data_IF_306022414010
#
_entry.id   IF_306022414010
#
_cell.length_a   1.000
_cell.length_b   1.000
_cell.length_c   1.000
_cell.angle_alpha   90.00
_cell.angle_beta   90.00
_cell.angle_gamma   90.00
#
_symmetry.space_group_name_H-M   'P 1'
#
loop_
_entity.id
_entity.type
_entity.pdbx_description
1 polymer ?
#
# COMPACT_ATOMS: atom_id res chain seq x y z
N UNK A 1 28.20 -43.45 10.45
CA UNK A 1 28.19 -42.84 11.67
C UNK A 1 28.12 -41.19 10.85
N UNK A 2 26.94 -40.57 11.39
CA UNK A 2 26.39 -39.12 10.40
C UNK A 2 27.98 -37.95 10.54
N UNK A 3 27.74 -37.19 9.46
CA UNK A 3 28.18 -36.12 8.76
C UNK A 3 27.32 -35.14 8.69
N UNK A 4 26.39 -35.04 9.82
CA UNK A 4 25.63 -34.26 10.18
C UNK A 4 26.23 -32.27 9.79
N UNK A 5 26.56 -31.99 8.57
CA UNK A 5 27.31 -30.82 8.05
C UNK A 5 25.37 -29.88 7.72
N UNK A 6 25.04 -29.29 8.61
CA UNK A 6 23.45 -28.45 8.14
C UNK A 6 23.96 -28.13 6.72
N UNK A 7 23.52 -28.24 5.50
CA UNK A 7 23.29 -27.22 4.68
C UNK A 7 22.05 -26.72 4.62
N UNK A 8 22.42 -24.97 5.80
CA UNK A 8 22.03 -23.61 5.16
C UNK A 8 20.23 -24.13 4.69
N UNK A 9 19.54 -23.84 5.79
CA UNK A 9 18.57 -23.08 5.79
C UNK A 9 18.06 -22.32 5.38
N UNK A 10 18.64 -22.01 3.58
CA UNK A 10 17.98 -20.45 2.80
C UNK A 10 16.82 -20.84 2.17
N UNK A 11 15.32 -21.91 2.29
CA UNK A 11 14.60 -21.92 2.10
C UNK A 11 14.31 -19.87 2.63
N UNK A 12 14.78 -19.30 2.07
CA UNK A 12 14.67 -17.81 1.99
C UNK A 12 12.64 -17.30 2.05
N UNK A 13 12.77 -17.05 3.63
CA UNK A 13 11.28 -16.61 4.19
C UNK A 13 10.88 -15.54 3.10
N UNK A 14 10.04 -16.06 2.31
CA UNK A 14 9.12 -15.14 1.47
C UNK A 14 8.64 -14.46 2.42
N UNK A 15 8.58 -13.50 2.73
CA UNK A 15 7.71 -12.28 3.49
C UNK A 15 6.47 -11.95 3.06
N UNK A 16 5.77 -12.66 2.65
CA UNK A 16 3.79 -12.16 1.85
C UNK A 16 4.05 -11.48 3.14
N UNK A 17 4.35 -9.86 1.94
CA UNK A 17 3.73 -8.38 2.76
C UNK A 17 2.18 -9.19 2.87
N UNK A 18 1.65 -7.98 3.68
CA UNK A 18 0.46 -8.15 3.66
C UNK A 18 -0.69 -7.51 2.83
N UNK A 19 -1.03 -7.81 1.81
CA UNK A 19 -2.11 -7.37 0.58
C UNK A 19 -2.61 -6.98 1.49
N UNK A 20 -3.07 -5.42 1.73
CA UNK A 20 -3.81 -4.74 1.90
C UNK A 20 -4.98 -4.87 0.88
N UNK A 21 -5.88 -5.47 1.23
CA UNK A 21 -7.01 -5.57 0.60
C UNK A 21 -7.43 -4.95 0.39
N UNK A 22 -7.39 -3.82 -1.08
CA UNK A 22 -8.24 -2.77 -1.23
C UNK A 22 -9.75 -2.81 -1.40
N UNK A 23 -10.60 -2.25 -1.02
CA UNK A 23 -11.73 -2.63 -0.25
C UNK A 23 -12.56 -1.22 -1.29
N UNK A 24 -12.88 -1.84 -2.90
CA UNK A 24 -13.29 -0.89 -3.59
C UNK A 24 -14.84 -0.16 -3.72
N UNK A 25 -15.04 -0.96 -2.69
CA UNK A 25 -16.94 -0.49 -2.90
C UNK A 25 -17.08 0.12 -1.62
N UNK A 26 -16.06 1.09 -0.99
CA UNK A 26 -16.26 1.82 0.46
C UNK A 26 -17.09 2.89 0.45
N UNK A 27 -18.19 3.39 1.00
CA UNK A 27 -18.39 5.14 1.05
C UNK A 27 -17.49 5.62 2.05
N UNK A 28 -16.82 6.59 1.71
CA UNK A 28 -15.86 7.39 2.72
C UNK A 28 -16.59 7.98 3.13
N UNK A 29 -15.68 8.86 4.53
CA UNK A 29 -16.94 10.27 5.19
C UNK A 29 -16.39 11.01 4.66
N UNK A 30 -16.46 12.11 4.82
CA UNK A 30 -16.47 13.53 4.02
C UNK A 30 -15.13 14.11 5.36
N UNK A 31 -14.79 13.45 6.34
CA UNK A 31 -13.42 14.13 6.87
C UNK A 31 -12.03 14.50 5.77
N UNK A 32 -11.62 15.13 6.42
CA UNK A 32 -10.56 16.09 5.16
C UNK A 32 -9.02 15.60 6.17
N UNK A 33 -8.33 14.93 5.89
CA UNK A 33 -7.11 14.21 5.76
C UNK A 33 -6.38 14.08 4.94
N UNK A 34 -5.68 15.30 4.14
CA UNK A 34 -4.96 15.39 2.78
C UNK A 34 -3.57 14.28 2.77
N UNK A 35 -3.59 13.88 1.22
CA UNK A 35 -2.58 12.87 1.08
C UNK A 35 -2.05 13.26 -0.25
N UNK A 36 -1.14 13.92 0.08
CA UNK A 36 -0.23 14.27 -1.39
C UNK A 36 0.59 13.39 -2.08
N UNK A 37 0.23 13.20 -3.28
CA UNK A 37 0.91 12.00 -4.17
C UNK A 37 2.23 13.11 -4.93
N UNK A 38 3.16 11.89 -5.35
CA UNK A 38 4.48 12.28 -6.19
C UNK A 38 4.11 13.13 -7.45
N UNK A 39 2.70 12.27 -7.99
CA UNK A 39 2.14 13.50 -9.40
C UNK A 39 1.72 14.85 -8.70
N UNK A 40 1.12 14.94 -8.08
CA UNK A 40 0.69 16.24 -7.56
C UNK A 40 -0.10 16.38 -7.16
N UNK A 41 -1.55 14.79 -7.24
CA UNK A 41 -2.93 14.51 -6.98
C UNK A 41 -2.33 14.40 -5.58
N UNK A 42 -3.75 15.55 -4.69
CA UNK A 42 -3.97 15.32 -3.10
C UNK A 42 -5.41 14.67 -3.28
N UNK A 43 -5.28 13.52 -2.57
CA UNK A 43 -6.57 13.15 -2.01
C UNK A 43 -7.16 13.67 -0.73
N UNK A 44 -8.65 13.75 -0.60
CA UNK A 44 -9.18 14.40 0.45
C UNK A 44 -9.11 13.36 1.59
N UNK A 45 -8.87 12.10 1.68
CA UNK A 45 -8.33 11.11 3.15
C UNK A 45 -8.00 10.11 2.72
N UNK A 46 -7.62 9.05 3.43
CA UNK A 46 -7.16 7.70 3.06
C UNK A 46 -7.81 6.96 2.16
N UNK A 47 -9.23 7.26 2.42
CA UNK A 47 -10.53 6.25 2.03
C UNK A 47 -10.45 6.79 0.58
N UNK A 48 -10.52 7.97 0.22
CA UNK A 48 -10.71 8.17 -1.31
C UNK A 48 -9.17 7.94 -1.93
N UNK A 49 -8.22 7.63 -1.40
CA UNK A 49 -6.96 6.97 -2.29
C UNK A 49 -7.15 5.88 -2.02
N UNK A 50 -7.55 5.20 -1.71
CA UNK A 50 -7.91 3.57 -1.28
C UNK A 50 -8.70 3.08 -2.10
N UNK A 51 -9.96 3.52 -2.44
CA UNK A 51 -10.98 3.59 -3.33
C UNK A 51 -9.96 4.34 -4.70
N UNK A 52 -9.51 5.06 -5.23
CA UNK A 52 -8.66 5.19 -6.20
C UNK A 52 -7.66 4.39 -6.67
N UNK A 53 -7.27 3.18 -5.70
CA UNK A 53 -6.57 2.26 -6.24
C UNK A 53 -7.02 1.24 -6.96
N UNK A 54 -8.29 0.94 -6.92
CA UNK A 54 -9.19 0.27 -7.25
C UNK A 54 -10.09 0.59 -9.06
N UNK A 55 -9.50 1.82 -9.42
CA UNK A 55 -9.48 1.87 -10.98
C UNK A 55 -8.45 2.52 -11.46
N UNK A 56 -7.04 2.03 -12.03
CA UNK A 56 -5.88 2.39 -12.82
C UNK A 56 -5.89 3.09 -13.57
N UNK A 57 -7.02 3.94 -13.96
CA UNK A 57 -7.31 5.15 -14.63
C UNK A 57 -7.70 6.42 -13.56
N UNK A 58 -7.65 6.27 -12.05
CA UNK A 58 -7.78 7.08 -11.04
C UNK A 58 -5.91 7.32 -10.73
N UNK A 59 -5.64 5.88 -10.82
CA UNK A 59 -4.59 6.16 -9.58
C UNK A 59 -3.29 5.49 -10.50
N UNK A 60 -2.42 6.12 -10.95
CA UNK A 60 -1.40 5.96 -11.17
C UNK A 60 -0.41 5.00 -11.32
N UNK A 61 -0.24 4.44 -9.57
CA UNK A 61 0.69 3.67 -8.95
C UNK A 61 1.76 4.65 -8.53
N UNK A 62 1.93 5.99 -7.88
CA UNK A 62 2.75 6.86 -7.85
C UNK A 62 2.98 6.49 -6.21
N UNK A 63 3.48 6.88 -5.61
CA UNK A 63 3.88 7.04 -4.05
C UNK A 63 3.18 8.31 -3.64
N UNK A 64 2.56 8.09 -2.78
CA UNK A 64 1.40 9.23 -1.50
C UNK A 64 1.58 9.08 -0.39
N UNK A 65 2.08 10.22 0.40
CA UNK A 65 2.35 9.92 1.54
C UNK A 65 1.10 11.08 2.15
N UNK A 66 0.86 10.32 3.70
CA UNK A 66 -0.21 11.40 4.87
C UNK A 66 1.17 12.18 5.08
N UNK A 67 0.58 13.35 4.53
CA UNK A 67 2.00 14.08 4.53
C UNK A 67 1.33 15.86 4.91
N UNK A 68 1.20 16.55 6.20
CA UNK A 68 0.96 18.19 6.56
C UNK A 68 1.77 18.70 5.29
N UNK A 69 0.76 19.37 4.88
CA UNK A 69 0.81 20.55 3.85
C UNK A 69 1.64 21.59 4.08
N UNK A 70 2.99 21.70 3.59
CA UNK A 70 4.07 22.25 3.29
C UNK A 70 3.88 23.51 2.28
#
# INVERSE_FOLDING_TARGET
>A
MKFTLAILAIVTAVTAAPVEKTNCDGFCTDEYAPITCSNGVVYGNACRLNNAKCDPRAFDGVTCNAGDVS
#
